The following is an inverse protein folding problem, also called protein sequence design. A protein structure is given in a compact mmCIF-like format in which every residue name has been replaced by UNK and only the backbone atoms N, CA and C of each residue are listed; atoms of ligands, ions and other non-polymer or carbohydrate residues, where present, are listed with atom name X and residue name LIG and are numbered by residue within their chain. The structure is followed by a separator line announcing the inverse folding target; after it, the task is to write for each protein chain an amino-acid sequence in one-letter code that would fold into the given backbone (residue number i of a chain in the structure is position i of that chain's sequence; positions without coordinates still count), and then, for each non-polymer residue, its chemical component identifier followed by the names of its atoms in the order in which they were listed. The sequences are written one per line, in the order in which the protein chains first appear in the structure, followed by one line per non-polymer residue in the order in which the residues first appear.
data_IF_825254745374
#
_entry.id   IF_825254745374
#
_cell.length_a   1.000
_cell.length_b   1.000
_cell.length_c   1.000
_cell.angle_alpha   90.00
_cell.angle_beta   90.00
_cell.angle_gamma   90.00
#
_symmetry.space_group_name_H-M   'P 1'
#
loop_
_entity.id
_entity.type
_entity.pdbx_description
1 polymer ?
#
# COMPACT_ATOMS: atom_id res chain seq x y z
N UNK A 1 6.97 -22.21 -20.78
CA UNK A 1 5.94 -21.44 -20.66
C UNK A 1 5.20 -21.29 -19.22
N UNK A 2 4.62 -22.56 -18.66
CA UNK A 2 4.26 -22.60 -17.38
C UNK A 2 5.27 -21.98 -16.13
N UNK A 3 6.20 -22.42 -16.39
CA UNK A 3 7.12 -21.93 -15.54
C UNK A 3 7.45 -20.65 -15.03
N UNK A 4 7.63 -19.87 -15.89
CA UNK A 4 7.46 -18.37 -16.03
C UNK A 4 6.59 -17.73 -15.55
N UNK A 5 5.60 -18.06 -15.35
CA UNK A 5 4.73 -17.20 -14.63
C UNK A 5 4.65 -17.57 -12.85
N UNK A 6 4.62 -19.05 -12.94
CA UNK A 6 4.87 -19.38 -11.44
C UNK A 6 6.00 -18.54 -10.65
N UNK A 7 6.86 -18.44 -11.30
CA UNK A 7 8.54 -17.55 -10.59
C UNK A 7 7.77 -16.69 -10.52
N UNK A 8 6.97 -15.41 -11.39
CA UNK A 8 6.45 -14.44 -11.04
C UNK A 8 5.26 -14.03 -9.91
N UNK A 9 4.78 -15.35 -9.76
CA UNK A 9 3.35 -15.53 -9.06
C UNK A 9 4.59 -15.25 -7.71
N UNK A 10 5.40 -16.10 -7.75
CA UNK A 10 6.08 -16.22 -6.38
C UNK A 10 7.08 -14.59 -5.63
N UNK A 11 7.41 -14.44 -7.05
CA UNK A 11 7.95 -13.15 -6.81
C UNK A 11 7.04 -12.14 -5.54
N UNK A 12 5.74 -11.88 -6.89
CA UNK A 12 4.51 -10.86 -6.32
C UNK A 12 4.30 -11.31 -5.07
N UNK A 13 4.41 -12.73 -4.82
CA UNK A 13 3.85 -12.68 -3.07
C UNK A 13 4.80 -12.91 -2.27
N UNK A 14 6.27 -13.12 -2.50
CA UNK A 14 7.11 -12.03 -1.55
C UNK A 14 7.27 -10.83 -1.50
N UNK A 15 6.97 -10.14 -2.56
CA UNK A 15 6.97 -8.30 -2.57
C UNK A 15 5.68 -8.21 -1.86
N UNK A 16 4.72 -9.28 -1.87
CA UNK A 16 3.49 -8.76 -0.73
C UNK A 16 3.73 -9.37 0.47
N UNK A 17 4.34 -9.94 1.09
CA UNK A 17 4.85 -10.56 2.36
C UNK A 17 5.86 -9.46 3.01
N UNK A 18 7.06 -8.84 2.57
CA UNK A 18 7.55 -8.12 2.41
C UNK A 18 6.98 -6.72 2.81
N UNK A 19 6.12 -6.19 2.23
CA UNK A 19 5.78 -5.26 1.86
C UNK A 19 4.29 -5.17 3.05
N UNK A 20 3.50 -6.14 3.78
CA UNK A 20 2.80 -6.07 4.25
C UNK A 20 3.27 -6.28 5.78
N UNK A 21 4.88 -6.53 5.94
CA UNK A 21 5.50 -6.36 7.57
C UNK A 21 5.82 -5.33 7.36
N UNK A 22 6.27 -4.51 6.67
CA UNK A 22 6.94 -3.17 7.18
C UNK A 22 5.60 -2.19 6.58
N UNK A 23 4.41 -2.12 5.76
CA UNK A 23 3.88 -1.12 5.47
C UNK A 23 2.50 -1.64 5.71
N UNK A 24 2.14 -2.83 5.62
CA UNK A 24 0.74 -3.59 5.62
C UNK A 24 -0.05 -3.38 7.03
N UNK A 25 0.78 -4.12 8.25
CA UNK A 25 0.28 -3.76 9.55
C UNK A 25 0.32 -2.33 10.03
N UNK A 26 0.90 -1.26 9.83
CA UNK A 26 0.76 -0.09 10.09
C UNK A 26 -0.47 0.58 9.16
N UNK A 27 -1.12 0.31 8.07
CA UNK A 27 -1.76 0.42 7.17
C UNK A 27 -3.19 0.03 7.63
N UNK A 28 -3.01 -1.80 8.23
CA UNK A 28 -4.59 -2.09 8.81
C UNK A 28 -4.53 -1.18 10.25
N UNK A 29 -3.50 -0.78 11.29
CA UNK A 29 -3.58 0.09 12.37
C UNK A 29 -4.27 1.44 12.17
N UNK A 30 -4.10 1.91 11.29
CA UNK A 30 -4.69 3.26 10.57
C UNK A 30 -6.12 2.79 10.15
N UNK A 31 -6.53 2.16 9.84
CA UNK A 31 -7.61 1.66 9.11
C UNK A 31 -8.65 1.29 10.47
N UNK A 32 -8.19 0.55 11.21
CA UNK A 32 -8.69 -0.03 12.93
C UNK A 32 -8.89 1.30 13.79
N UNK A 33 -7.95 2.07 13.52
CA UNK A 33 -8.19 3.66 14.68
C UNK A 33 -9.34 4.36 13.53
N UNK A 34 -9.45 4.55 12.08
CA UNK A 34 -10.85 5.08 11.45
C UNK A 34 -11.68 4.61 12.31
N UNK A 35 -12.38 2.90 12.33
CA UNK A 35 -13.13 2.24 12.38
C UNK A 35 -13.20 2.75 14.35
N UNK A 36 -12.22 2.84 15.00
CA UNK A 36 -12.44 3.49 16.45
C UNK A 36 -12.89 4.48 17.01
N UNK A 37 -12.29 5.34 16.14
CA UNK A 37 -12.24 7.02 16.50
C UNK A 37 -13.18 7.84 15.68
N UNK A 38 -13.04 7.28 14.16
CA UNK A 38 -13.71 8.25 12.74
C UNK A 38 -12.32 8.92 12.54
N UNK A 39 -12.50 9.07 11.03
CA UNK A 39 -11.75 9.46 9.83
C UNK A 39 -11.08 11.21 10.48
N UNK A 40 -12.15 11.65 10.71
CA UNK A 40 -11.81 12.95 11.57
C UNK A 40 -10.66 13.05 12.53
N UNK A 41 -10.73 12.09 13.97
CA UNK A 41 -9.96 12.41 14.93
C UNK A 41 -9.01 11.67 14.33
N UNK A 42 -8.45 10.42 13.60
CA UNK A 42 -7.43 9.69 13.10
C UNK A 42 -6.28 10.21 12.20
N UNK A 43 -7.21 11.61 11.31
CA UNK A 43 -6.23 12.53 10.62
C UNK A 43 -5.66 13.35 10.70
N UNK A 44 -6.48 14.02 12.04
CA UNK A 44 -7.06 15.48 12.16
C UNK A 44 -6.16 15.63 13.87
N UNK A 45 -6.37 14.58 14.65
CA UNK A 45 -5.91 14.52 16.41
C UNK A 45 -7.26 14.82 16.95
N UNK A 46 -7.29 15.78 17.85
CA UNK A 46 -8.32 16.19 19.26
C UNK A 46 -8.80 17.52 18.37
N UNK A 47 -7.66 18.42 18.32
CA UNK A 47 -8.03 19.88 17.75
C UNK A 47 -9.13 19.81 15.99
N UNK A 48 -8.89 18.91 15.69
CA UNK A 48 -10.06 18.69 14.43
C UNK A 48 -8.77 19.62 13.32
N UNK A 49 -9.49 19.43 12.13
CA UNK A 49 -8.97 19.84 11.01
C UNK A 49 -9.86 20.70 10.13
N UNK A 50 -9.63 21.51 9.30
CA UNK A 50 -10.27 21.60 7.87
C UNK A 50 -10.52 20.34 6.75
N UNK A 51 -11.36 20.00 6.17
CA UNK A 51 -11.99 18.67 5.50
C UNK A 51 -10.87 18.67 4.10
N UNK A 52 -10.87 19.97 3.70
CA UNK A 52 -9.39 19.42 2.70
C UNK A 52 -8.25 19.58 3.21
N UNK A 53 -7.32 19.55 4.54
CA UNK A 53 -6.83 18.98 4.90
C UNK A 53 -6.72 17.48 5.56
N UNK A 54 -7.78 16.90 5.95
CA UNK A 54 -8.27 15.65 6.19
C UNK A 54 -8.15 14.97 5.37
N UNK A 55 -8.79 15.00 3.99
CA UNK A 55 -9.15 14.63 2.89
C UNK A 55 -7.40 14.04 2.74
N UNK A 56 -6.49 15.34 2.58
CA UNK A 56 -4.95 15.37 1.88
C UNK A 56 -4.08 14.42 2.82
N UNK A 57 -4.19 14.66 3.83
CA UNK A 57 -3.89 13.45 5.11
C UNK A 57 -3.81 11.81 5.14
N UNK A 58 -5.13 11.57 4.46
CA UNK A 58 -5.59 10.32 4.09
C UNK A 58 -5.60 9.90 3.10
N UNK A 59 -5.25 10.48 2.36
CA UNK A 59 -4.97 10.45 0.77
C UNK A 59 -3.34 10.11 0.53
N UNK A 60 -2.25 10.92 1.43
CA UNK A 60 -1.76 11.13 2.04
C UNK A 60 -0.83 9.32 2.37
N UNK A 61 -1.66 9.24 3.44
CA UNK A 61 -1.39 7.98 3.96
C UNK A 61 -1.63 6.77 3.03
N UNK A 62 -2.56 6.97 2.26
CA UNK A 62 -2.69 5.84 1.77
C UNK A 62 -1.18 5.31 0.33
N UNK A 63 -1.38 6.57 -0.24
CA UNK A 63 -0.42 6.95 -1.37
C UNK A 63 1.03 6.72 -0.56
N UNK A 64 1.84 6.80 0.46
CA UNK A 64 2.76 6.66 0.79
C UNK A 64 2.64 5.15 1.80
N UNK A 65 1.99 3.98 1.68
CA UNK A 65 1.32 3.22 2.36
C UNK A 65 1.10 2.14 1.01
N UNK A 66 0.77 2.11 0.64
CA UNK A 66 -0.11 1.36 -0.51
C UNK A 66 1.07 1.50 -2.32
N UNK A 67 1.71 3.33 -2.32
CA UNK A 67 2.31 2.92 -3.35
C UNK A 67 3.88 2.53 -3.68
N UNK A 68 4.90 2.03 -2.39
CA UNK A 68 5.13 1.26 -2.94
C UNK A 68 5.34 -0.31 -3.37
N UNK A 69 3.63 -0.55 -2.71
CA UNK A 69 3.36 -1.98 -3.57
C UNK A 69 3.01 -1.92 -4.78
N UNK A 70 2.37 -1.00 -5.59
CA UNK A 70 2.25 -0.81 -6.63
C UNK A 70 3.75 -0.40 -7.56
N UNK A 71 4.12 0.09 -7.15
CA UNK A 71 5.72 0.69 -7.58
C UNK A 71 6.36 -0.92 -8.10
N UNK A 72 6.32 -1.99 -7.07
CA UNK A 72 6.85 -2.75 -7.13
C UNK A 72 6.39 -3.88 -7.97
N UNK A 73 5.33 -3.84 -7.71
CA UNK A 73 4.83 -4.92 -8.76
C UNK A 73 4.83 -4.39 -10.47
N UNK A 74 4.29 -2.89 -10.54
CA UNK A 74 4.81 -2.74 -11.68
C UNK A 74 5.94 -3.02 -12.03
N UNK A 75 7.07 -2.54 -11.56
CA UNK A 75 8.64 -3.07 -11.75
C UNK A 75 9.14 -4.52 -12.27
N UNK A 76 7.86 -5.84 -11.28
CA UNK A 76 7.81 -6.87 -11.58
C UNK A 76 7.58 -7.52 -12.83
N UNK A 77 6.21 -6.52 -13.29
CA UNK A 77 5.60 -7.07 -14.36
C UNK A 77 6.56 -6.39 -15.97
N UNK A 78 7.05 -5.23 -15.38
CA UNK A 78 7.72 -4.77 -16.68
C UNK A 78 8.87 -5.61 -16.98
N UNK A 79 9.47 -5.69 -15.89
CA UNK A 79 11.06 -6.46 -15.80
C UNK A 79 10.62 -8.07 -16.62
N UNK A 80 10.00 -8.80 -16.29
CA UNK A 80 8.80 -9.90 -16.88
C UNK A 80 8.69 -10.17 -18.11
N UNK A 81 8.02 -8.92 -18.54
CA UNK A 81 7.92 -8.46 -19.91
C UNK A 81 9.08 -8.29 -21.00
N UNK A 82 10.13 -7.37 -20.01
CA UNK A 82 11.19 -7.18 -21.04
C UNK A 82 12.40 -8.62 -21.21
N UNK A 83 12.52 -9.18 -20.00
CA UNK A 83 12.89 -10.58 -20.10
C UNK A 83 12.11 -11.63 -20.87
N UNK A 84 11.01 -11.34 -21.42
CA UNK A 84 10.42 -12.20 -22.63
C UNK A 84 10.98 -11.53 -24.08
N UNK A 85 11.48 -10.97 -24.65
CA UNK A 85 11.59 -10.19 -25.54
C UNK A 85 13.43 -10.31 -25.93
#
# INVERSE_FOLDING_TARGET
MKGKYVKIALLAVGIFVVWSLFFGIRLVGYVDSIQRFGIERTACGTDGCRAPVMIFDVAWVVVVFVGPLIGALIWLVIWGIRSKR
#
